data_IF_946257452627
#
_entry.id   IF_946257452627
#
_cell.length_a   1.000
_cell.length_b   1.000
_cell.length_c   1.000
_cell.angle_alpha   90.00
_cell.angle_beta   90.00
_cell.angle_gamma   90.00
#
_symmetry.space_group_name_H-M   'P 1'
#
loop_
_entity.id
_entity.type
_entity.pdbx_description
1 polymer ?
#
# COMPACT_ATOMS: atom_id res chain seq x y z
N UNK A 1 22.97 18.33 26.92
CA UNK A 1 23.08 19.12 25.52
C UNK A 1 21.24 19.18 25.18
N UNK A 2 20.92 20.41 25.81
CA UNK A 2 21.03 22.30 25.60
C UNK A 2 19.71 21.93 24.66
N UNK A 3 18.93 21.82 24.80
CA UNK A 3 17.40 22.56 24.31
C UNK A 3 17.68 24.14 23.66
N UNK A 4 17.81 24.22 22.44
CA UNK A 4 18.11 25.20 21.53
C UNK A 4 16.60 25.35 21.36
N UNK A 5 15.16 26.03 21.68
CA UNK A 5 13.90 26.38 21.31
C UNK A 5 14.02 26.56 19.89
N UNK A 6 14.94 27.12 18.84
CA UNK A 6 15.17 28.28 17.61
C UNK A 6 14.75 26.65 16.18
N UNK A 7 14.66 25.41 16.74
CA UNK A 7 15.10 24.36 15.66
C UNK A 7 13.68 23.60 15.06
N UNK A 8 12.79 24.14 16.56
CA UNK A 8 11.56 24.00 16.22
C UNK A 8 10.56 24.45 15.91
N UNK A 9 10.58 25.36 15.43
CA UNK A 9 9.94 26.50 14.94
C UNK A 9 9.57 26.98 13.50
N UNK A 10 11.38 27.53 13.13
CA UNK A 10 11.66 27.86 11.95
C UNK A 10 11.68 26.53 10.44
N UNK A 11 11.51 25.42 10.43
CA UNK A 11 11.74 24.35 9.54
C UNK A 11 10.59 23.31 9.49
N UNK A 12 9.41 23.69 9.36
CA UNK A 12 8.74 23.15 8.93
C UNK A 12 8.01 21.78 9.21
N UNK A 13 9.22 21.12 9.84
CA UNK A 13 9.16 19.82 10.32
C UNK A 13 8.08 19.39 11.75
N UNK A 14 7.14 18.50 11.46
CA UNK A 14 5.78 18.46 12.40
C UNK A 14 7.33 17.89 13.59
N UNK A 15 6.30 18.80 15.29
CA UNK A 15 7.55 18.18 16.20
C UNK A 15 6.70 17.36 16.92
N UNK A 16 5.67 16.53 16.20
CA UNK A 16 4.89 15.41 17.06
C UNK A 16 5.82 13.95 16.23
N UNK A 17 6.51 13.65 16.95
CA UNK A 17 8.18 12.70 17.13
C UNK A 17 7.32 11.44 17.40
N UNK A 18 7.28 10.11 17.01
CA UNK A 18 6.67 8.80 17.87
C UNK A 18 7.79 8.68 19.13
N UNK A 19 7.63 8.47 20.14
CA UNK A 19 8.40 8.35 21.33
C UNK A 19 7.74 6.78 21.73
N UNK A 20 8.67 6.33 22.81
CA UNK A 20 8.65 5.05 23.55
C UNK A 20 8.80 4.27 22.53
N UNK A 21 10.24 4.01 21.80
CA UNK A 21 10.44 3.02 20.92
C UNK A 21 9.77 2.75 19.89
N UNK A 22 8.70 3.63 19.47
CA UNK A 22 8.14 3.48 18.05
C UNK A 22 8.90 4.18 17.08
N UNK A 23 10.35 5.15 17.15
CA UNK A 23 10.75 5.72 16.25
C UNK A 23 11.38 4.56 15.14
N UNK A 24 11.64 3.43 15.35
CA UNK A 24 12.46 2.22 14.92
C UNK A 24 11.12 1.73 13.38
N UNK A 25 9.58 2.43 13.50
CA UNK A 25 8.66 1.91 12.71
C UNK A 25 7.73 2.60 11.84
N UNK A 26 7.54 4.14 12.98
CA UNK A 26 6.95 5.25 12.61
C UNK A 26 8.19 6.42 12.00
N UNK A 27 7.75 6.90 10.73
CA UNK A 27 7.32 8.24 10.71
C UNK A 27 7.70 9.37 11.57
N UNK A 28 8.07 10.71 11.69
CA UNK A 28 7.57 12.06 11.94
C UNK A 28 6.35 12.29 11.60
N UNK A 29 5.01 13.21 12.05
CA UNK A 29 3.81 13.51 11.43
C UNK A 29 4.35 14.37 10.04
N UNK A 30 3.35 14.12 8.85
CA UNK A 30 3.95 14.71 7.79
C UNK A 30 2.26 15.05 6.90
N UNK A 31 2.71 15.66 5.97
CA UNK A 31 1.26 15.88 5.41
C UNK A 31 0.31 14.51 4.56
N UNK A 32 1.32 13.44 4.87
CA UNK A 32 0.82 12.19 4.16
C UNK A 32 -0.03 11.72 5.24
N UNK A 33 0.25 11.90 6.28
CA UNK A 33 -0.89 10.93 7.71
C UNK A 33 -2.21 11.51 7.32
N UNK A 34 -2.26 12.96 7.10
CA UNK A 34 -3.98 13.47 6.42
C UNK A 34 -4.32 12.58 5.13
N UNK A 35 -3.46 12.22 4.21
CA UNK A 35 -4.19 11.45 2.34
C UNK A 35 -4.20 10.02 2.72
N UNK A 36 -5.24 10.12 2.43
CA UNK A 36 -5.16 8.28 2.06
C UNK A 36 -4.72 7.75 0.75
N UNK A 37 -4.10 6.80 0.17
CA UNK A 37 -3.65 6.61 -0.61
C UNK A 37 -4.72 5.22 -1.26
N UNK A 38 -5.03 5.77 -2.30
CA UNK A 38 -5.94 4.14 -3.09
C UNK A 38 -4.88 4.01 -4.55
N UNK A 39 -4.74 2.61 -4.84
CA UNK A 39 -3.99 2.08 -5.39
C UNK A 39 -4.92 1.73 -6.43
N UNK A 40 -5.13 2.03 -7.51
CA UNK A 40 -5.53 2.26 -9.05
C UNK A 40 -5.06 0.95 -9.97
N UNK A 41 -5.79 -0.57 -10.06
CA UNK A 41 -5.35 -1.57 -10.75
C UNK A 41 -6.16 -1.76 -12.25
N UNK A 42 -5.49 -2.00 -12.87
CA UNK A 42 -6.46 -1.69 -14.38
C UNK A 42 -5.23 -2.99 -15.45
N UNK A 43 -5.95 -3.53 -15.86
CA UNK A 43 -5.43 -4.68 -16.87
C UNK A 43 -6.33 -4.93 -18.61
N UNK A 44 -5.07 -4.56 -19.63
CA UNK A 44 -5.58 -4.84 -21.09
C UNK A 44 -6.04 -6.57 -20.72
N UNK A 45 -6.45 -6.71 -21.88
CA UNK A 45 -7.13 -8.21 -22.07
C UNK A 45 -6.37 -9.27 -22.27
N UNK A 46 -5.23 -8.86 -22.83
CA UNK A 46 -3.83 -9.53 -22.99
C UNK A 46 -3.22 -9.57 -22.16
N UNK A 47 -3.13 -8.45 -21.38
CA UNK A 47 -2.24 -8.38 -20.08
C UNK A 47 -2.73 -9.51 -19.13
N UNK A 48 -3.90 -10.20 -18.61
CA UNK A 48 -4.89 -10.49 -18.26
C UNK A 48 -4.61 -11.73 -18.41
N UNK A 49 -4.88 -12.33 -19.96
CA UNK A 49 -4.90 -13.67 -20.37
C UNK A 49 -3.30 -14.01 -20.02
N UNK A 50 -2.27 -13.31 -20.31
CA UNK A 50 -0.96 -13.44 -19.77
C UNK A 50 -0.48 -14.32 -18.38
N UNK A 51 -1.22 -13.57 -17.43
CA UNK A 51 -0.94 -13.54 -15.99
C UNK A 51 -2.43 -14.72 -15.78
N UNK A 52 -3.09 -14.71 -16.22
CA UNK A 52 -4.72 -15.38 -16.22
C UNK A 52 -4.53 -16.89 -15.45
N UNK A 53 -3.45 -17.50 -16.01
CA UNK A 53 -2.92 -18.70 -15.23
C UNK A 53 -2.38 -19.16 -14.10
N UNK A 54 -1.49 -18.00 -13.87
CA UNK A 54 -1.06 -17.86 -12.30
C UNK A 54 -2.08 -17.34 -11.39
N UNK A 55 -2.90 -16.59 -12.11
CA UNK A 55 -3.32 -15.96 -10.76
C UNK A 55 -4.86 -17.34 -10.74
N UNK A 56 -4.92 -17.42 -11.24
CA UNK A 56 -5.83 -18.99 -11.39
C UNK A 56 -5.22 -19.95 -10.23
N UNK A 57 -3.73 -20.30 -10.48
CA UNK A 57 -3.26 -21.35 -9.79
C UNK A 57 -3.26 -21.03 -8.39
N UNK A 58 -3.00 -19.90 -8.19
CA UNK A 58 -2.75 -18.97 -6.50
C UNK A 58 -4.03 -18.96 -5.99
N UNK A 59 -5.17 -19.08 -7.22
CA UNK A 59 -6.75 -18.81 -6.18
C UNK A 59 -7.09 -20.17 -6.09
N UNK A 60 -6.91 -21.42 -6.92
CA UNK A 60 -7.15 -22.51 -6.60
C UNK A 60 -6.17 -23.66 -5.23
N UNK A 61 -5.08 -22.46 -5.00
CA UNK A 61 -4.29 -23.34 -4.26
C UNK A 61 -4.70 -22.46 -2.79
N UNK A 62 -5.21 -21.25 -2.51
CA UNK A 62 -5.25 -21.27 -1.72
C UNK A 62 -7.15 -21.22 -1.34
N UNK A 63 -7.82 -22.01 -1.94
CA UNK A 63 -9.14 -22.70 -2.24
C UNK A 63 -10.24 -21.50 -2.35
N UNK A 64 -9.71 -20.69 -2.93
CA UNK A 64 -10.33 -19.14 -3.19
C UNK A 64 -11.53 -18.86 -4.93
N UNK A 65 -12.19 -20.60 -4.78
CA UNK A 65 -12.53 -20.56 -6.14
C UNK A 65 -13.86 -20.09 -6.71
N UNK A 66 -14.24 -18.51 -5.73
CA UNK A 66 -15.07 -17.68 -6.39
C UNK A 66 -14.03 -16.67 -7.58
N UNK A 67 -12.47 -16.07 -6.54
CA UNK A 67 -11.73 -15.44 -7.58
C UNK A 67 -11.49 -16.13 -8.81
N UNK A 68 -10.85 -17.63 -9.24
CA UNK A 68 -10.28 -18.35 -10.17
C UNK A 68 -11.36 -18.22 -11.32
N UNK A 69 -13.15 -18.42 -10.52
CA UNK A 69 -14.03 -18.54 -11.67
C UNK A 69 -13.87 -16.73 -12.36
N UNK A 70 -14.07 -16.07 -11.41
CA UNK A 70 -14.11 -14.34 -11.57
C UNK A 70 -12.99 -14.41 -13.44
N UNK A 71 -11.78 -15.08 -12.71
CA UNK A 71 -10.85 -14.57 -13.79
C UNK A 71 -11.18 -15.50 -15.15
N UNK A 72 -11.29 -16.63 -15.16
CA UNK A 72 -12.05 -17.59 -16.01
C UNK A 72 -13.39 -16.81 -17.26
N UNK A 73 -14.43 -16.63 -16.98
CA UNK A 73 -14.84 -15.89 -17.41
C UNK A 73 -14.83 -14.93 -17.84
N UNK A 74 -13.19 -14.17 -17.60
CA UNK A 74 -13.10 -13.15 -18.60
C UNK A 74 -12.06 -13.48 -19.30
N UNK A 75 -11.14 -14.85 -19.13
CA UNK A 75 -10.90 -15.20 -20.06
C UNK A 75 -11.55 -15.81 -21.38
N UNK A 76 -12.53 -16.01 -20.92
CA UNK A 76 -13.54 -16.03 -22.21
C UNK A 76 -14.47 -15.41 -23.00
N UNK A 77 -14.21 -13.91 -22.72
CA UNK A 77 -14.78 -12.60 -23.33
C UNK A 77 -14.17 -11.81 -24.21
#
# INVERSE_FOLDING_TARGET
ILLLPSVITGLGRAHTLPTGTSAKFFSALSANDFIKSTSIIEYDKKKLAESADDIIRLAEAEGLDAHAKSVRIRQQQ
#
